data_IF_102990726671
#
_entry.id   IF_102990726671
#
_cell.length_a   1.000
_cell.length_b   1.000
_cell.length_c   1.000
_cell.angle_alpha   90.00
_cell.angle_beta   90.00
_cell.angle_gamma   90.00
#
_symmetry.space_group_name_H-M   'P 1'
#
loop_
_entity.id
_entity.type
_entity.pdbx_description
1 polymer ?
#
# COMPACT_ATOMS: atom_id res chain seq x y z
N UNK A 1 -29.76 0.63 42.68
CA UNK A 1 -29.14 -0.06 42.13
C UNK A 1 -29.18 0.25 40.71
N UNK A 2 -28.59 0.85 40.13
CA UNK A 2 -28.57 1.09 38.53
C UNK A 2 -28.22 0.34 37.46
N UNK A 3 -29.36 -0.81 37.24
CA UNK A 3 -28.60 -1.49 36.06
C UNK A 3 -28.40 -0.15 35.06
N UNK A 4 -27.36 0.06 34.66
CA UNK A 4 -26.67 0.81 33.45
C UNK A 4 -26.77 -0.18 32.34
N UNK A 5 -27.57 0.01 31.20
CA UNK A 5 -27.72 -1.02 29.76
C UNK A 5 -26.52 -1.20 29.92
N UNK A 6 -25.55 -1.85 29.87
CA UNK A 6 -23.99 -2.36 29.13
C UNK A 6 -24.49 -2.84 27.88
N UNK A 7 -25.56 -3.11 27.66
CA UNK A 7 -26.04 -3.45 25.92
C UNK A 7 -26.36 -2.70 25.08
N UNK A 8 -26.59 -1.18 25.53
CA UNK A 8 -26.82 0.20 24.71
C UNK A 8 -24.68 0.68 23.90
N UNK A 9 -24.52 0.16 25.10
CA UNK A 9 -22.57 0.89 24.63
C UNK A 9 -21.95 -0.46 24.43
N UNK A 10 -22.24 -1.71 23.93
CA UNK A 10 -21.76 -2.58 22.93
C UNK A 10 -22.22 -2.63 21.64
N UNK A 11 -23.17 -2.25 21.29
CA UNK A 11 -23.75 -1.71 20.20
C UNK A 11 -23.27 -0.71 19.33
N UNK A 12 -23.07 0.29 20.47
CA UNK A 12 -22.29 1.73 19.53
C UNK A 12 -20.74 1.21 19.52
N UNK A 13 -19.79 0.33 19.98
CA UNK A 13 -18.84 0.25 19.75
C UNK A 13 -18.70 -0.84 18.33
N UNK A 14 -19.57 -1.71 18.18
CA UNK A 14 -19.88 -2.38 17.33
C UNK A 14 -19.84 -1.48 15.73
N UNK A 15 -21.21 -0.76 15.99
CA UNK A 15 -21.40 0.29 14.49
C UNK A 15 -20.29 1.38 14.35
N UNK A 16 -18.80 1.53 15.60
CA UNK A 16 -17.93 2.10 15.14
C UNK A 16 -16.47 1.32 14.67
N UNK A 17 -16.66 0.33 15.19
CA UNK A 17 -15.76 -0.71 14.80
C UNK A 17 -16.23 -1.09 13.26
N UNK A 18 -17.26 -1.35 12.65
CA UNK A 18 -17.74 -1.56 11.59
C UNK A 18 -17.46 -0.29 10.40
N UNK A 19 -17.76 0.83 10.93
CA UNK A 19 -17.33 2.25 9.98
C UNK A 19 -16.20 2.09 9.97
N UNK A 20 -15.32 2.15 11.29
CA UNK A 20 -13.91 1.61 10.37
C UNK A 20 -13.26 0.81 9.51
N UNK A 21 -13.66 -0.31 9.35
CA UNK A 21 -13.16 -1.66 8.44
C UNK A 21 -13.62 -1.01 6.80
N UNK A 22 -14.05 -0.20 6.97
CA UNK A 22 -14.67 0.58 5.59
C UNK A 22 -13.65 1.32 4.59
N UNK A 23 -12.46 1.72 4.98
CA UNK A 23 -11.28 2.42 4.51
C UNK A 23 -10.14 1.95 3.63
N UNK A 24 -10.56 0.79 2.79
CA UNK A 24 -9.66 0.60 1.55
C UNK A 24 -9.00 2.04 1.17
N UNK A 25 -8.03 2.28 1.68
CA UNK A 25 -6.83 3.38 0.99
C UNK A 25 -6.59 2.34 -0.24
N UNK A 26 -7.22 3.57 -1.11
CA UNK A 26 -6.92 3.45 -2.81
C UNK A 26 -5.36 3.32 -3.28
N UNK A 27 -5.18 2.02 -3.47
CA UNK A 27 -3.59 1.69 -4.18
C UNK A 27 -3.34 2.65 -5.36
N UNK A 28 -2.83 3.95 -5.20
CA UNK A 28 -2.18 4.16 -6.50
C UNK A 28 -0.50 3.52 -6.87
N UNK A 29 -0.29 3.55 -8.42
CA UNK A 29 1.32 2.67 -9.12
C UNK A 29 1.55 3.37 -9.98
N UNK A 30 2.84 3.60 -9.75
CA UNK A 30 3.56 3.99 -11.19
C UNK A 30 4.55 3.42 -11.69
N UNK A 31 4.81 3.33 -12.97
CA UNK A 31 5.80 2.56 -13.19
C UNK A 31 6.79 3.23 -13.68
N UNK A 32 8.13 3.18 -13.49
CA UNK A 32 10.08 4.23 -13.65
C UNK A 32 10.52 3.58 -14.35
N UNK A 33 10.41 3.49 -15.87
CA UNK A 33 10.90 2.28 -16.59
C UNK A 33 12.07 2.90 -16.91
N UNK A 34 12.74 4.07 -16.69
CA UNK A 34 13.88 5.13 -16.37
C UNK A 34 14.97 4.68 -15.72
N UNK A 35 14.36 4.04 -14.21
CA UNK A 35 15.49 3.45 -13.19
C UNK A 35 15.80 1.83 -13.56
N UNK A 36 16.90 2.38 -13.42
CA UNK A 36 18.23 0.59 -14.15
C UNK A 36 17.69 0.08 -12.85
N UNK A 37 17.35 -1.49 -12.98
CA UNK A 37 16.92 -2.02 -11.79
C UNK A 37 17.91 -3.53 -12.12
N UNK A 38 18.55 -3.80 -10.50
CA UNK A 38 18.97 -5.05 -10.96
C UNK A 38 17.64 -5.76 -9.91
N UNK A 39 17.07 -6.74 -10.40
CA UNK A 39 15.94 -7.46 -9.75
C UNK A 39 16.34 -8.53 -9.41
N UNK A 40 16.54 -8.61 -7.76
CA UNK A 40 16.76 -10.46 -7.56
C UNK A 40 15.40 -10.64 -7.39
N UNK A 41 15.20 -11.41 -8.40
CA UNK A 41 13.71 -12.29 -8.52
C UNK A 41 12.42 -11.08 -8.32
N UNK A 42 11.82 -11.07 -7.47
CA UNK A 42 10.44 -10.08 -7.24
C UNK A 42 10.95 -9.08 -6.52
N UNK A 43 12.10 -8.75 -5.80
CA UNK A 43 12.89 -8.10 -4.74
C UNK A 43 13.46 -6.65 -5.61
N UNK A 44 12.81 -5.70 -5.53
CA UNK A 44 13.48 -4.24 -5.96
C UNK A 44 15.03 -4.24 -5.40
N UNK A 45 16.15 -3.98 -6.34
CA UNK A 45 17.22 -3.42 -5.97
C UNK A 45 16.72 -1.92 -5.14
N UNK A 46 18.47 -1.62 -4.48
CA UNK A 46 18.03 -0.75 -3.48
C UNK A 46 17.70 0.90 -4.26
N UNK A 47 17.96 1.20 -5.04
CA UNK A 47 17.70 1.69 -6.43
C UNK A 47 16.66 2.15 -6.65
N UNK A 48 15.50 1.61 -7.06
CA UNK A 48 14.21 1.32 -6.89
C UNK A 48 13.58 1.54 -5.91
N UNK A 49 13.68 0.94 -4.94
CA UNK A 49 13.11 1.32 -3.55
C UNK A 49 13.68 2.85 -2.96
N UNK A 50 14.97 3.07 -3.19
CA UNK A 50 14.85 5.14 -3.13
C UNK A 50 14.22 5.73 -3.58
N UNK A 51 14.15 5.40 -5.29
CA UNK A 51 13.44 6.60 -6.44
C UNK A 51 12.08 6.56 -5.97
N UNK A 52 11.00 5.11 -5.37
CA UNK A 52 10.00 5.26 -5.13
C UNK A 52 10.20 6.14 -3.61
N UNK A 53 10.68 5.93 -2.81
CA UNK A 53 10.44 6.71 -1.52
C UNK A 53 10.81 8.01 -1.61
N UNK A 54 11.75 8.81 -2.77
CA UNK A 54 11.94 10.08 -2.91
C UNK A 54 10.52 10.92 -3.06
N UNK A 55 9.74 9.95 -4.22
CA UNK A 55 8.48 10.33 -5.12
C UNK A 55 7.12 10.35 -3.60
N UNK A 56 7.36 9.40 -3.40
CA UNK A 56 5.91 9.42 -2.69
C UNK A 56 5.87 8.90 -1.53
N UNK A 57 7.50 9.37 -0.54
CA UNK A 57 7.38 9.23 1.08
C UNK A 57 7.46 8.34 1.73
N UNK A 58 7.51 7.79 2.66
CA UNK A 58 8.14 6.44 3.51
C UNK A 58 7.03 5.14 3.27
N UNK A 59 5.65 5.69 3.13
CA UNK A 59 4.41 4.41 2.98
C UNK A 59 4.01 3.93 1.49
N UNK A 60 5.59 4.11 0.67
CA UNK A 60 5.28 3.29 -0.42
C UNK A 60 6.20 2.03 -0.72
N UNK A 61 5.74 1.06 -1.86
CA UNK A 61 6.28 -0.22 -1.36
C UNK A 61 6.85 -0.14 -3.53
N UNK A 62 8.10 -0.64 -3.73
CA UNK A 62 8.74 -0.84 -4.27
C UNK A 62 8.46 -1.91 -4.62
N UNK A 63 8.24 -2.63 -6.16
CA UNK A 63 7.96 -3.92 -7.22
C UNK A 63 8.69 -3.80 -7.93
N UNK A 64 9.68 -5.11 -8.35
CA UNK A 64 10.13 -5.57 -9.66
C UNK A 64 8.96 -5.99 -10.34
N UNK A 65 8.27 -5.11 -11.69
CA UNK A 65 7.18 -5.75 -12.58
C UNK A 65 8.12 -6.33 -14.04
N UNK A 66 7.21 -6.89 -14.54
CA UNK A 66 7.40 -7.72 -16.00
C UNK A 66 6.45 -7.35 -16.25
N UNK A 67 6.55 -6.27 -17.79
CA UNK A 67 5.21 -6.09 -18.90
C UNK A 67 5.26 -6.95 -19.59
N UNK A 68 4.60 -8.10 -20.75
CA UNK A 68 4.91 -8.77 -21.73
C UNK A 68 5.14 -7.92 -22.68
N UNK A 69 4.52 -6.93 -23.07
CA UNK A 69 5.50 -6.28 -24.06
C UNK A 69 6.50 -5.47 -23.87
N UNK A 70 7.49 -5.24 -22.99
CA UNK A 70 8.59 -5.01 -22.52
C UNK A 70 9.98 -6.23 -22.52
N UNK A 71 10.93 -6.22 -23.25
CA UNK A 71 11.42 -7.33 -23.14
C UNK A 71 12.44 -7.11 -21.80
N UNK A 72 12.71 -6.22 -20.72
CA UNK A 72 12.79 -6.14 -19.81
C UNK A 72 12.46 -5.78 -18.64
N UNK A 73 12.59 -6.03 -17.29
CA UNK A 73 11.60 -5.75 -16.01
C UNK A 73 11.93 -4.65 -15.89
N UNK A 74 11.29 -3.78 -15.33
CA UNK A 74 10.75 -2.35 -14.62
C UNK A 74 10.28 -2.16 -13.30
N UNK A 75 10.68 -0.60 -12.71
CA UNK A 75 10.15 -0.51 -11.23
C UNK A 75 9.12 0.41 -11.20
N UNK A 76 8.69 -0.57 -10.01
CA UNK A 76 6.82 -0.03 -10.20
C UNK A 76 6.98 0.01 -8.42
N UNK A 77 6.12 1.78 -8.24
CA UNK A 77 6.19 2.21 -7.10
C UNK A 77 4.54 1.52 -6.55
N UNK A 78 4.21 1.44 -5.38
CA UNK A 78 2.56 1.02 -5.04
C UNK A 78 2.46 2.01 -3.67
N UNK A 79 1.57 2.86 -3.87
CA UNK A 79 1.69 3.64 -2.11
C UNK A 79 0.24 3.95 -2.37
N UNK A 80 -0.81 4.22 -0.78
CA UNK A 80 -1.98 4.58 -0.73
C UNK A 80 -2.24 5.95 -0.95
N UNK A 81 -3.25 5.99 -2.15
CA UNK A 81 -3.77 7.13 -2.38
C UNK A 81 -5.42 7.01 -1.58
#
# INVERSE_FOLDING_TARGET
MKKLSVSKFLYGILFIAFLLSGIEAKECSEGLPWVTIDCEGSEPGVQCWSECQNRYGLNVKAICWSDPSLPTQFCRCSWPC
#
